data_IF_918238292996
#
_entry.id   IF_918238292996
#
_cell.length_a   1.000
_cell.length_b   1.000
_cell.length_c   1.000
_cell.angle_alpha   90.00
_cell.angle_beta   90.00
_cell.angle_gamma   90.00
#
_symmetry.space_group_name_H-M   'P 1'
#
loop_
_entity.id
_entity.type
_entity.pdbx_description
1 polymer ?
#
# COMPACT_ATOMS: atom_id res chain seq x y z
N UNK A 1 39.58 -9.09 32.92
CA UNK A 1 39.82 -9.11 31.38
C UNK A 1 38.76 -10.09 30.89
N UNK A 2 38.40 -9.72 30.05
CA UNK A 2 37.35 -10.83 29.15
C UNK A 2 38.29 -10.73 27.79
N UNK A 3 38.17 -11.62 27.13
CA UNK A 3 38.66 -12.00 25.82
C UNK A 3 37.61 -11.81 25.34
N UNK A 4 37.91 -10.84 24.15
CA UNK A 4 37.08 -10.56 23.04
C UNK A 4 37.51 -11.80 21.72
N UNK A 5 36.81 -12.61 21.71
CA UNK A 5 36.95 -13.22 20.25
C UNK A 5 36.39 -12.52 19.27
N UNK A 6 37.17 -11.80 18.59
CA UNK A 6 37.35 -11.18 17.05
C UNK A 6 36.80 -12.63 15.99
N UNK A 7 35.61 -12.68 16.17
CA UNK A 7 34.94 -13.96 14.90
C UNK A 7 35.43 -12.45 13.59
N UNK A 8 36.54 -13.55 12.92
CA UNK A 8 36.81 -12.55 11.49
C UNK A 8 35.36 -13.43 10.92
N UNK A 9 34.25 -11.80 10.73
CA UNK A 9 33.41 -12.54 9.83
C UNK A 9 33.63 -12.81 8.88
N UNK A 10 32.82 -13.85 7.74
CA UNK A 10 33.40 -14.24 6.53
C UNK A 10 33.19 -13.02 5.66
N UNK A 11 34.33 -12.59 4.72
CA UNK A 11 34.10 -11.33 3.75
C UNK A 11 32.99 -11.88 2.54
N UNK A 12 31.91 -11.07 2.50
CA UNK A 12 31.11 -11.03 1.33
C UNK A 12 31.57 -11.32 0.11
N UNK A 13 30.67 -11.82 -1.11
CA UNK A 13 31.31 -12.57 -2.09
C UNK A 13 31.14 -10.88 -2.88
N UNK A 14 32.45 -10.30 -3.37
CA UNK A 14 32.07 -8.78 -3.75
C UNK A 14 32.07 -9.31 -5.88
N UNK A 15 31.96 -10.40 -6.09
CA UNK A 15 31.69 -10.65 -7.73
C UNK A 15 30.72 -11.40 -7.86
N UNK A 16 29.44 -11.14 -8.69
CA UNK A 16 28.41 -11.88 -8.89
C UNK A 16 28.16 -11.39 -10.81
N UNK A 17 28.40 -12.43 -11.63
CA UNK A 17 27.95 -12.05 -12.65
C UNK A 17 26.70 -11.33 -13.09
N UNK A 18 26.59 -10.50 -13.92
CA UNK A 18 25.30 -9.54 -14.86
C UNK A 18 25.21 -8.44 -13.53
N UNK A 19 24.54 -7.52 -14.21
CA UNK A 19 24.15 -5.80 -13.59
C UNK A 19 23.05 -6.08 -12.77
N UNK A 20 23.40 -5.18 -11.69
CA UNK A 20 22.09 -5.41 -10.60
C UNK A 20 20.53 -5.05 -11.13
N UNK A 21 20.63 -4.77 -12.37
CA UNK A 21 19.18 -4.80 -13.13
C UNK A 21 19.10 -6.12 -13.69
N UNK A 22 19.85 -6.89 -14.10
CA UNK A 22 19.62 -8.36 -14.70
C UNK A 22 19.22 -9.30 -13.23
N UNK A 23 20.07 -8.85 -12.18
CA UNK A 23 20.10 -9.83 -11.12
C UNK A 23 18.69 -9.58 -10.55
N UNK A 24 18.57 -8.23 -10.61
CA UNK A 24 17.06 -8.22 -9.55
C UNK A 24 15.61 -8.47 -10.42
N UNK A 25 15.86 -8.68 -12.04
CA UNK A 25 14.93 -8.90 -13.04
C UNK A 25 14.96 -10.75 -12.57
N UNK A 26 15.89 -11.24 -12.65
CA UNK A 26 15.75 -13.11 -12.24
C UNK A 26 15.24 -13.16 -11.09
N UNK A 27 15.62 -12.38 -9.70
CA UNK A 27 14.98 -12.84 -8.69
C UNK A 27 13.50 -12.59 -8.46
N UNK A 28 13.15 -11.83 -9.12
CA UNK A 28 11.65 -11.27 -9.73
C UNK A 28 10.83 -12.22 -10.56
N UNK A 29 11.36 -12.79 -11.52
CA UNK A 29 10.90 -13.63 -12.45
C UNK A 29 10.93 -14.96 -11.36
N UNK A 30 11.69 -15.29 -10.54
CA UNK A 30 11.76 -16.69 -9.69
C UNK A 30 10.81 -16.48 -8.53
N UNK A 31 10.17 -14.93 -7.98
CA UNK A 31 9.68 -15.07 -7.00
C UNK A 31 8.38 -15.21 -7.82
N UNK A 32 7.68 -15.29 -9.08
CA UNK A 32 6.64 -14.97 -9.40
C UNK A 32 6.00 -16.32 -9.51
N UNK A 33 7.04 -18.03 -9.30
CA UNK A 33 7.02 -18.62 -9.48
C UNK A 33 7.58 -19.55 -8.50
N UNK A 34 7.10 -19.47 -7.56
CA UNK A 34 7.94 -20.06 -6.05
C UNK A 34 7.43 -21.43 -5.62
N UNK A 35 8.61 -22.16 -6.19
CA UNK A 35 8.71 -23.84 -6.29
C UNK A 35 9.75 -23.92 -5.52
N UNK A 36 9.90 -25.40 -5.04
CA UNK A 36 10.97 -25.97 -4.53
C UNK A 36 12.58 -25.73 -4.70
N UNK A 37 12.56 -25.51 -6.35
CA UNK A 37 13.68 -25.34 -6.81
C UNK A 37 14.64 -23.72 -6.92
N UNK A 38 13.40 -23.08 -7.27
CA UNK A 38 12.93 -21.28 -6.71
C UNK A 38 13.68 -20.81 -5.63
N UNK A 39 12.95 -21.69 -4.71
CA UNK A 39 13.20 -21.35 -3.25
C UNK A 39 14.79 -21.73 -2.72
N UNK A 40 15.61 -22.53 -3.12
CA UNK A 40 16.58 -23.33 -3.24
C UNK A 40 17.71 -22.11 -3.85
N UNK A 41 17.31 -22.22 -5.01
CA UNK A 41 18.19 -20.71 -5.51
C UNK A 41 18.26 -19.21 -4.69
N UNK A 42 17.13 -19.08 -4.95
CA UNK A 42 17.04 -17.56 -3.95
C UNK A 42 17.66 -17.51 -2.78
N UNK A 43 17.60 -18.73 -2.06
CA UNK A 43 18.50 -18.98 -0.86
C UNK A 43 19.92 -18.68 -0.56
N UNK A 44 20.48 -19.32 -2.33
CA UNK A 44 21.34 -19.04 -2.27
C UNK A 44 22.09 -18.22 -2.98
N UNK A 45 21.51 -17.78 -3.86
CA UNK A 45 21.11 -16.15 -4.27
C UNK A 45 21.17 -15.27 -3.40
N UNK A 46 20.58 -14.93 -1.85
CA UNK A 46 20.62 -14.42 -1.01
C UNK A 46 22.01 -14.72 -0.01
N UNK A 47 22.31 -15.63 -0.09
CA UNK A 47 23.77 -15.88 0.72
C UNK A 47 25.33 -15.08 0.07
N UNK A 48 25.00 -15.07 -1.71
CA UNK A 48 26.12 -14.42 -2.46
C UNK A 48 25.72 -13.28 -2.91
N UNK A 49 24.26 -12.65 -2.53
CA UNK A 49 24.16 -11.31 -3.24
C UNK A 49 24.80 -10.21 -2.88
N UNK A 50 25.54 -9.40 -3.40
CA UNK A 50 26.43 -8.25 -2.82
C UNK A 50 25.38 -6.84 -2.56
N UNK A 51 24.66 -6.55 -3.71
CA UNK A 51 23.23 -6.04 -3.60
C UNK A 51 22.35 -6.16 -2.70
N UNK A 52 22.65 -4.86 -1.29
CA UNK A 52 21.54 -5.42 0.06
C UNK A 52 19.79 -5.23 -0.58
N UNK A 53 19.65 -4.11 -1.58
CA UNK A 53 18.00 -4.52 -2.24
C UNK A 53 17.48 -5.70 -2.68
N UNK A 54 18.54 -6.33 -3.33
CA UNK A 54 17.72 -7.94 -3.94
C UNK A 54 17.74 -8.43 -2.63
N UNK A 55 18.59 -9.13 -1.41
CA UNK A 55 18.83 -9.73 -0.20
C UNK A 55 17.27 -9.72 0.05
N UNK A 56 17.00 -8.17 0.26
CA UNK A 56 16.00 -7.60 1.42
C UNK A 56 15.09 -8.30 0.22
N UNK A 57 15.03 -7.64 -1.01
CA UNK A 57 13.26 -8.48 -2.02
C UNK A 57 13.66 -10.04 -1.28
N UNK A 58 14.67 -10.62 -1.87
CA UNK A 58 14.65 -12.23 -1.51
C UNK A 58 14.37 -12.81 -0.12
N UNK A 59 14.74 -11.79 0.76
CA UNK A 59 14.29 -12.59 2.16
C UNK A 59 13.22 -12.14 3.24
N UNK A 60 12.34 -11.54 2.52
CA UNK A 60 11.26 -10.28 2.50
C UNK A 60 10.03 -12.08 2.13
N UNK A 61 10.30 -11.82 0.91
CA UNK A 61 9.41 -12.97 0.49
C UNK A 61 9.35 -14.07 0.80
N UNK A 62 10.62 -14.58 1.18
CA UNK A 62 11.00 -16.27 1.86
C UNK A 62 11.03 -16.29 3.41
N UNK A 63 10.84 -15.31 4.17
CA UNK A 63 10.47 -15.15 5.10
C UNK A 63 9.29 -14.97 5.81
N UNK A 64 8.36 -15.20 4.89
CA UNK A 64 6.85 -16.06 5.15
C UNK A 64 6.53 -17.52 5.10
N UNK A 65 7.55 -18.32 4.80
CA UNK A 65 7.59 -19.45 4.59
C UNK A 65 8.41 -20.19 5.81
N UNK A 66 7.36 -20.67 6.51
CA UNK A 66 7.47 -21.49 7.64
C UNK A 66 8.61 -22.40 7.76
N UNK A 67 9.54 -22.45 7.34
CA UNK A 67 10.71 -23.64 6.51
C UNK A 67 12.13 -23.57 7.26
N UNK A 68 13.03 -24.49 7.37
CA UNK A 68 14.39 -24.31 8.21
C UNK A 68 15.26 -24.04 7.47
N UNK A 69 14.99 -24.16 6.06
CA UNK A 69 16.31 -23.47 5.82
C UNK A 69 15.92 -21.94 5.19
N UNK A 70 14.71 -21.10 5.34
CA UNK A 70 14.52 -19.73 5.63
C UNK A 70 15.09 -19.69 6.27
N UNK A 71 14.53 -20.37 7.69
CA UNK A 71 15.54 -19.64 9.45
C UNK A 71 16.63 -19.73 9.45
N UNK A 72 17.46 -20.49 8.65
CA UNK A 72 18.89 -20.39 8.62
C UNK A 72 19.35 -19.27 7.57
N UNK A 73 18.58 -19.35 6.82
CA UNK A 73 19.27 -17.89 6.15
C UNK A 73 18.84 -17.04 6.87
N UNK A 74 17.95 -16.28 7.45
CA UNK A 74 17.67 -15.59 8.35
C UNK A 74 18.28 -15.26 9.56
N UNK A 75 18.81 -16.52 10.23
CA UNK A 75 19.80 -16.43 11.01
C UNK A 75 21.09 -16.32 11.24
N UNK A 76 22.13 -16.65 9.30
CA UNK A 76 22.75 -15.98 8.51
C UNK A 76 23.14 -14.77 8.98
N UNK A 77 21.76 -13.83 7.77
CA UNK A 77 21.95 -12.52 7.91
C UNK A 77 21.69 -11.70 8.92
N UNK A 78 20.77 -11.97 10.12
CA UNK A 78 20.46 -11.49 11.33
C UNK A 78 22.10 -11.30 12.18
N UNK A 79 23.35 -12.28 11.83
CA UNK A 79 24.15 -12.06 12.57
C UNK A 79 25.64 -11.77 11.79
N UNK A 80 25.48 -11.43 10.58
CA UNK A 80 26.54 -11.03 9.74
C UNK A 80 26.31 -10.38 8.44
N UNK A 81 24.94 -10.00 8.46
CA UNK A 81 24.54 -8.83 7.23
C UNK A 81 25.67 -7.66 7.67
N UNK A 82 26.01 -7.15 6.33
CA UNK A 82 26.69 -5.80 6.08
C UNK A 82 25.65 -4.87 6.04
N UNK A 83 24.49 -4.95 6.18
CA UNK A 83 23.54 -4.00 5.95
C UNK A 83 22.60 -4.01 7.55
N UNK A 84 23.04 -3.15 8.34
CA UNK A 84 22.28 -3.14 9.88
C UNK A 84 20.66 -3.31 9.85
N UNK A 85 20.17 -2.62 8.70
CA UNK A 85 18.63 -2.98 8.47
C UNK A 85 18.47 -4.06 8.20
N UNK A 86 18.91 -4.58 7.38
CA UNK A 86 18.42 -6.00 6.48
C UNK A 86 19.44 -7.16 7.89
N UNK A 87 20.07 -7.01 8.66
CA UNK A 87 20.15 -7.39 10.09
C UNK A 87 19.07 -7.68 10.92
N UNK A 88 18.57 -6.19 11.25
CA UNK A 88 17.42 -5.92 12.35
C UNK A 88 16.30 -6.58 11.80
N UNK A 89 16.15 -6.60 10.49
CA UNK A 89 15.11 -7.19 9.71
C UNK A 89 15.14 -8.97 10.18
N UNK A 90 15.96 -9.96 9.85
CA UNK A 90 16.11 -10.62 9.73
C UNK A 90 16.07 -11.31 10.95
N UNK A 91 16.26 -10.31 12.61
CA UNK A 91 16.13 -11.03 13.58
C UNK A 91 15.08 -10.31 14.09
N UNK A 92 13.98 -9.76 13.36
CA UNK A 92 13.08 -9.31 13.97
C UNK A 92 12.02 -10.41 13.43
N UNK A 93 12.03 -10.90 12.22
CA UNK A 93 11.27 -12.15 11.44
C UNK A 93 11.57 -13.75 12.43
N UNK A 94 12.62 -13.61 12.52
CA UNK A 94 13.05 -14.75 13.65
C UNK A 94 12.40 -14.84 14.95
N UNK A 95 12.50 -13.99 15.75
CA UNK A 95 11.55 -13.60 16.75
C UNK A 95 9.79 -13.65 17.16
N UNK A 96 9.32 -13.21 15.89
CA UNK A 96 7.92 -13.32 15.10
C UNK A 96 7.85 -14.64 14.77
N UNK A 97 8.48 -15.55 14.29
CA UNK A 97 8.05 -16.87 13.98
C UNK A 97 8.33 -17.70 15.33
N UNK A 98 9.22 -17.47 16.13
CA UNK A 98 9.39 -18.33 17.79
C UNK A 98 8.14 -17.64 18.66
N UNK A 99 8.05 -16.84 18.59
CA UNK A 99 6.54 -16.44 19.57
C UNK A 99 5.25 -17.08 18.39
N UNK A 100 5.43 -17.03 17.53
CA UNK A 100 4.52 -18.11 16.90
C UNK A 100 4.06 -19.52 17.11
N UNK A 101 5.16 -19.85 16.72
CA UNK A 101 5.32 -21.04 17.10
C UNK A 101 4.97 -21.56 18.66
N UNK A 102 5.33 -21.21 19.53
CA UNK A 102 4.96 -21.02 20.93
C UNK A 102 3.58 -20.88 21.39
N UNK A 103 3.56 -19.85 20.73
CA UNK A 103 1.23 -19.42 21.04
C UNK A 103 0.88 -21.30 20.31
N UNK A 104 1.34 -21.26 19.25
CA UNK A 104 0.75 -22.83 18.41
C UNK A 104 0.45 -23.70 19.80
N UNK A 105 1.68 -24.02 19.76
CA UNK A 105 2.10 -25.11 20.97
C UNK A 105 1.50 -25.16 22.09
N UNK A 106 1.09 -23.94 22.47
CA UNK A 106 0.41 -23.45 23.92
C UNK A 106 -1.32 -23.89 23.89
N UNK A 107 -1.78 -23.51 22.65
CA UNK A 107 -2.97 -23.06 21.72
C UNK A 107 -3.10 -24.78 21.71
N UNK A 108 -2.19 -25.78 21.06
CA UNK A 108 -2.33 -27.31 21.13
C UNK A 108 -2.99 -27.91 22.44
N UNK A 109 -2.29 -27.28 23.27
CA UNK A 109 -1.98 -27.90 24.35
C UNK A 109 -3.43 -27.70 25.33
N UNK A 110 -3.76 -26.33 25.25
CA UNK A 110 -5.22 -26.24 25.53
C UNK A 110 -6.12 -26.88 25.01
N UNK A 111 -5.89 -26.79 23.83
CA UNK A 111 -6.92 -27.58 23.19
C UNK A 111 -7.08 -29.32 23.57
N UNK A 112 -6.09 -30.09 23.47
CA UNK A 112 -5.99 -31.38 24.43
C UNK A 112 -6.58 -31.29 24.92
N UNK A 113 -6.63 -30.67 26.25
CA UNK A 113 -6.59 -30.65 27.90
C UNK A 113 -8.07 -30.62 27.69
N UNK A 114 -8.93 -30.09 26.92
CA UNK A 114 -10.00 -29.13 26.86
C UNK A 114 -10.33 -28.19 27.68
N UNK A 115 -9.33 -27.29 28.15
CA UNK A 115 -9.15 -26.05 28.83
C UNK A 115 -9.82 -24.68 28.48
N UNK A 116 -11.12 -24.49 28.45
CA UNK A 116 -11.31 -23.36 27.81
C UNK A 116 -11.15 -22.31 28.23
N UNK A 117 -10.74 -22.02 29.58
CA UNK A 117 -10.15 -21.15 30.32
C UNK A 117 -9.06 -20.11 29.33
N UNK A 118 -8.04 -21.61 29.50
CA UNK A 118 -7.07 -21.17 28.97
C UNK A 118 -7.04 -21.00 27.56
N UNK A 119 -7.83 -21.32 26.55
CA UNK A 119 -8.03 -21.22 25.49
C UNK A 119 -9.08 -19.85 24.93
N UNK A 120 -9.53 -19.23 25.74
CA UNK A 120 -9.92 -17.88 26.22
C UNK A 120 -8.93 -16.57 26.29
N UNK A 121 -7.89 -16.71 27.99
CA UNK A 121 -6.52 -16.26 28.17
C UNK A 121 -6.02 -16.31 26.69
N UNK A 122 -5.28 -17.38 25.82
CA UNK A 122 -4.44 -17.60 24.62
C UNK A 122 -4.70 -16.65 23.64
N UNK A 123 -6.55 -17.08 23.73
CA UNK A 123 -6.74 -15.79 22.18
C UNK A 123 -6.46 -14.77 22.79
N UNK A 124 -7.03 -13.95 23.97
CA UNK A 124 -7.25 -13.05 24.41
C UNK A 124 -5.61 -12.32 24.49
N UNK A 125 -4.48 -13.09 24.64
CA UNK A 125 -2.70 -12.81 24.54
C UNK A 125 -2.69 -12.79 23.16
N UNK A 126 -3.27 -13.66 22.38
CA UNK A 126 -2.95 -13.24 21.18
C UNK A 126 -3.52 -12.27 20.47
N UNK A 127 -4.89 -11.39 20.91
CA UNK A 127 -5.47 -10.82 20.09
C UNK A 127 -4.67 -9.41 20.73
N UNK A 128 -3.70 -9.36 21.85
CA UNK A 128 -3.28 -8.21 22.83
C UNK A 128 -1.47 -7.92 21.54
N UNK A 129 -1.43 -9.44 21.76
CA UNK A 129 0.21 -9.32 20.99
C UNK A 129 0.03 -8.99 19.74
N UNK A 130 -1.29 -9.34 18.50
CA UNK A 130 -1.61 -9.25 17.09
C UNK A 130 -1.51 -7.27 17.25
N UNK A 131 -2.73 -7.24 18.29
CA UNK A 131 -2.42 -5.54 18.43
C UNK A 131 -0.88 -4.74 18.82
N UNK A 132 0.02 -5.37 19.48
CA UNK A 132 1.06 -5.07 20.25
C UNK A 132 1.99 -5.24 18.56
N UNK A 133 2.09 -5.98 18.53
CA UNK A 133 2.83 -6.28 17.08
C UNK A 133 2.66 -5.91 15.76
N UNK A 134 0.77 -5.29 15.49
CA UNK A 134 1.04 -4.71 14.39
C UNK A 134 0.78 -2.80 15.39
N UNK A 135 0.81 -2.92 16.89
CA UNK A 135 1.16 -2.09 17.78
C UNK A 135 2.07 -1.65 18.84
N UNK A 136 3.29 -2.09 18.23
CA UNK A 136 4.35 -1.55 18.57
C UNK A 136 4.18 0.25 18.01
N UNK A 137 3.75 0.48 16.82
CA UNK A 137 3.46 1.65 16.71
C UNK A 137 1.59 1.93 16.51
N UNK A 138 0.86 1.11 17.17
CA UNK A 138 -0.42 1.11 16.83
C UNK A 138 -0.81 1.86 18.01
N UNK A 139 -0.35 2.26 19.39
CA UNK A 139 -1.54 2.35 20.49
C UNK A 139 -1.80 4.16 20.05
N UNK A 140 -1.03 4.88 19.53
CA UNK A 140 -1.35 6.29 19.15
C UNK A 140 -2.12 6.76 18.08
N UNK A 141 -2.30 5.45 17.03
CA UNK A 141 -2.82 5.56 15.94
C UNK A 141 -4.40 4.69 15.85
N UNK A 142 -4.31 3.66 16.74
CA UNK A 142 -5.60 3.25 16.75
C UNK A 142 -6.75 3.85 18.02
N UNK A 143 -5.91 4.62 19.30
CA UNK A 143 -6.82 4.97 19.80
C UNK A 143 -7.14 6.32 19.75
N UNK A 144 -7.29 7.36 18.88
CA UNK A 144 -7.12 8.77 18.40
C UNK A 144 -8.28 8.30 17.57
N UNK A 145 -9.28 9.59 17.47
CA UNK A 145 -10.26 9.26 16.53
C UNK A 145 -9.35 10.00 15.65
N UNK A 146 -10.07 9.33 14.14
CA UNK A 146 -9.02 9.93 13.13
C UNK A 146 -8.97 11.15 12.65
N UNK A 147 -8.17 12.02 12.38
CA UNK A 147 -7.98 12.91 12.08
C UNK A 147 -8.91 13.56 11.06
N UNK A 148 -9.41 14.59 11.10
CA UNK A 148 -9.89 15.40 10.18
C UNK A 148 -9.80 16.87 10.34
N UNK A 149 -9.09 17.60 9.43
CA UNK A 149 -8.21 18.70 8.90
C UNK A 149 -8.38 19.75 7.58
N UNK A 150 -8.15 20.57 7.36
CA UNK A 150 -7.90 20.86 6.11
C UNK A 150 -6.72 21.31 5.34
N UNK A 151 -6.58 20.79 4.68
CA UNK A 151 -5.40 20.23 4.05
C UNK A 151 -4.80 21.05 2.97
N UNK A 152 -5.09 22.42 2.40
CA UNK A 152 -4.86 23.27 1.85
C UNK A 152 -5.71 24.37 2.17
N UNK A 153 -5.53 25.86 2.49
CA UNK A 153 -6.30 26.67 2.60
C UNK A 153 -7.26 26.82 1.73
N UNK A 154 -8.33 27.20 2.18
CA UNK A 154 -9.69 27.63 1.70
C UNK A 154 -9.83 28.39 0.10
N UNK A 155 -10.36 27.68 -0.72
CA UNK A 155 -9.85 28.19 -2.23
C UNK A 155 -11.34 27.74 -2.89
N UNK A 156 -11.61 28.81 -3.80
CA UNK A 156 -12.85 28.08 -4.54
C UNK A 156 -12.87 26.88 -5.70
N UNK A 157 -12.07 26.62 -6.03
CA UNK A 157 -11.47 25.34 -6.95
C UNK A 157 -10.11 24.61 -6.27
N UNK A 158 -10.30 23.14 -6.90
CA UNK A 158 -8.71 22.32 -6.01
C UNK A 158 -8.91 21.98 -7.90
N UNK A 159 -7.52 21.33 -7.89
CA UNK A 159 -7.10 20.47 -9.19
C UNK A 159 -6.50 19.29 -8.34
N UNK A 160 -6.86 17.94 -8.55
CA UNK A 160 -6.44 16.77 -7.82
C UNK A 160 -5.88 16.02 -8.93
N UNK A 161 -4.37 15.31 -8.37
CA UNK A 161 -3.59 14.14 -9.10
C UNK A 161 -4.14 12.58 -8.15
N UNK A 162 -4.71 11.72 -8.75
CA UNK A 162 -4.59 10.41 -8.01
C UNK A 162 -4.02 9.55 -9.27
N UNK A 163 -3.16 8.40 -8.28
CA UNK A 163 -1.98 7.57 -8.35
C UNK A 163 -2.74 6.50 -7.81
N UNK A 164 -2.40 5.12 -8.19
CA UNK A 164 -2.41 4.15 -7.53
C UNK A 164 -1.51 2.67 -7.90
N UNK A 165 -1.30 1.50 -7.77
CA UNK A 165 -0.56 0.54 -7.72
C UNK A 165 0.53 1.07 -8.76
N UNK A 166 1.48 1.41 -8.11
CA UNK A 166 2.44 2.07 -8.96
C UNK A 166 4.16 2.04 -8.26
N UNK A 167 3.82 1.27 -7.05
CA UNK A 167 5.19 1.06 -6.35
C UNK A 167 6.31 0.26 -6.51
N UNK A 168 6.61 -0.22 -7.96
CA UNK A 168 7.44 -1.12 -8.47
C UNK A 168 9.11 -0.81 -9.13
N UNK A 169 8.67 0.32 -8.73
CA UNK A 169 10.61 1.10 -9.14
C UNK A 169 10.94 0.71 -10.55
N UNK A 170 9.89 0.11 -11.75
CA UNK A 170 9.91 0.40 -13.25
C UNK A 170 10.15 1.35 -13.80
N UNK A 171 10.25 1.16 -15.58
CA UNK A 171 10.28 2.09 -16.10
C UNK A 171 8.50 2.74 -16.30
N UNK A 172 7.47 1.47 -16.37
CA UNK A 172 6.50 2.30 -16.46
C UNK A 172 5.74 3.03 -15.78
N UNK A 173 6.20 3.07 -14.01
CA UNK A 173 6.38 4.16 -12.91
C UNK A 173 6.97 5.47 -13.33
N UNK A 174 8.15 5.41 -13.67
CA UNK A 174 8.81 6.31 -14.46
C UNK A 174 8.26 7.73 -15.12
N UNK A 175 7.61 6.64 -16.31
CA UNK A 175 6.72 6.89 -17.31
C UNK A 175 5.75 8.13 -17.11
N UNK A 176 5.23 7.70 -15.68
CA UNK A 176 3.80 8.03 -15.44
C UNK A 176 4.19 9.33 -14.97
N UNK A 177 5.15 8.91 -13.89
CA UNK A 177 5.46 9.79 -12.79
C UNK A 177 6.16 11.65 -14.16
N UNK A 178 6.80 11.09 -15.14
CA UNK A 178 7.51 12.20 -16.29
C UNK A 178 6.00 12.74 -16.60
N UNK A 179 5.48 11.96 -17.56
CA UNK A 179 3.98 12.65 -17.79
C UNK A 179 3.60 13.12 -16.75
N UNK A 180 3.06 13.18 -15.46
CA UNK A 180 1.95 13.94 -14.28
C UNK A 180 3.54 15.31 -14.07
N UNK A 181 4.17 15.14 -14.50
CA UNK A 181 4.97 16.34 -13.93
C UNK A 181 5.27 17.39 -15.21
N UNK A 182 5.05 16.58 -16.22
CA UNK A 182 5.08 17.57 -17.52
C UNK A 182 3.42 18.34 -17.25
N UNK A 183 2.71 17.55 -17.20
CA UNK A 183 1.18 17.92 -16.89
C UNK A 183 0.95 18.72 -15.87
N UNK A 184 1.74 18.52 -14.55
CA UNK A 184 1.47 19.62 -13.52
C UNK A 184 2.20 21.12 -14.09
N UNK A 185 3.40 21.08 -14.66
CA UNK A 185 4.18 22.45 -15.25
C UNK A 185 2.78 23.19 -15.96
N UNK A 186 2.21 22.64 -17.12
CA UNK A 186 0.78 23.18 -17.72
C UNK A 186 0.07 23.77 -17.24
N UNK A 187 -0.43 22.75 -16.17
CA UNK A 187 -1.72 23.02 -15.11
C UNK A 187 -1.31 22.30 -13.55
N UNK A 188 -1.24 22.84 -12.76
CA UNK A 188 -0.31 22.54 -11.48
C UNK A 188 -1.48 22.42 -10.67
N UNK A 189 -0.99 20.70 -10.23
CA UNK A 189 -2.15 20.38 -8.85
C UNK A 189 -2.07 20.94 -7.79
N UNK A 190 -2.96 21.08 -6.84
CA UNK A 190 -3.15 21.16 -5.35
C UNK A 190 -2.74 20.57 -4.52
N UNK A 191 -3.02 18.98 -4.81
CA UNK A 191 -2.67 18.02 -4.33
C UNK A 191 -2.65 16.68 -5.01
N UNK A 192 -2.23 15.77 -4.40
CA UNK A 192 -2.29 14.31 -4.56
C UNK A 192 -2.86 13.04 -3.62
N UNK A 193 -3.46 12.12 -4.83
CA UNK A 193 -4.32 11.24 -3.64
C UNK A 193 -3.18 9.74 -3.72
N UNK A 194 -2.69 9.05 -3.10
CA UNK A 194 -2.40 7.71 -3.48
C UNK A 194 -3.51 6.49 -3.37
N UNK A 195 -3.57 5.79 -3.76
CA UNK A 195 -4.60 4.53 -3.90
C UNK A 195 -4.30 3.33 -3.98
N UNK A 196 -3.59 3.51 -2.95
CA UNK A 196 -3.35 1.83 -2.27
C UNK A 196 -1.74 1.36 -3.32
N UNK A 197 -1.29 0.00 -2.87
CA UNK A 197 -0.42 -0.94 -3.45
C UNK A 197 1.08 0.36 -3.90
N UNK A 198 1.05 1.30 -2.73
CA UNK A 198 2.23 2.37 -2.66
C UNK A 198 3.63 1.56 -2.83
N UNK A 199 3.62 0.12 -2.76
CA UNK A 199 5.24 -0.22 -2.43
C UNK A 199 4.86 -1.79 -2.58
N UNK A 200 5.23 -2.29 -3.25
CA UNK A 200 5.22 -3.22 -4.15
C UNK A 200 5.95 -4.49 -4.17
N UNK A 201 6.26 -5.64 -3.90
CA UNK A 201 5.23 -6.75 -3.44
C UNK A 201 4.68 -6.61 -1.88
N UNK A 202 5.34 -6.16 -1.07
CA UNK A 202 4.96 -6.26 0.35
C UNK A 202 5.32 -5.15 0.98
N UNK A 203 4.75 -3.84 0.55
CA UNK A 203 4.92 -3.03 1.61
C UNK A 203 6.44 -2.54 1.48
N UNK A 204 6.46 -1.30 2.67
CA UNK A 204 7.75 -0.56 3.19
C UNK A 204 7.85 -1.64 4.69
N UNK A 205 9.30 -1.21 5.15
CA UNK A 205 10.03 -1.87 6.53
C UNK A 205 9.59 -1.23 7.19
N UNK A 206 9.38 0.36 7.30
CA UNK A 206 9.69 1.31 7.61
C UNK A 206 10.35 2.68 7.13
N UNK A 207 10.00 3.69 8.30
CA UNK A 207 10.36 5.17 7.64
C UNK A 207 11.36 5.29 7.09
N UNK A 208 12.93 4.61 7.16
CA UNK A 208 13.88 4.36 6.67
C UNK A 208 14.06 3.67 5.27
N UNK A 209 13.31 3.15 4.80
CA UNK A 209 13.23 1.49 4.00
C UNK A 209 13.66 3.02 2.55
N UNK A 210 15.18 2.34 1.78
CA UNK A 210 15.56 2.98 0.49
C UNK A 210 14.50 3.42 -0.77
N UNK A 211 13.48 2.80 -0.44
CA UNK A 211 12.30 2.76 -1.30
C UNK A 211 11.68 4.08 -1.50
N UNK A 212 11.49 4.91 -0.34
CA UNK A 212 10.89 5.93 -0.37
C UNK A 212 11.82 6.62 -1.05
N UNK A 213 13.18 6.79 -1.07
CA UNK A 213 13.93 8.15 -2.05
C UNK A 213 13.73 7.47 -3.16
N UNK A 214 13.90 5.49 -3.98
CA UNK A 214 13.86 5.22 -5.27
C UNK A 214 12.57 5.77 -6.26
N UNK A 215 11.43 4.70 -4.87
CA UNK A 215 10.08 4.79 -5.19
C UNK A 215 9.12 5.91 -4.92
N UNK A 216 9.48 6.94 -4.88
CA UNK A 216 8.24 7.88 -4.35
C UNK A 216 8.97 9.47 -4.31
N UNK A 217 10.18 9.75 -3.38
CA UNK A 217 10.51 11.36 -3.30
C UNK A 217 11.13 11.30 -4.77
N UNK A 218 12.32 10.74 -5.79
CA UNK A 218 12.93 10.64 -6.70
C UNK A 218 12.20 11.19 -7.70
N UNK A 219 10.89 10.23 -7.75
CA UNK A 219 9.53 10.50 -8.77
C UNK A 219 8.70 11.50 -8.36
N UNK A 220 8.11 11.78 -7.48
CA UNK A 220 7.09 12.54 -7.13
C UNK A 220 7.29 13.61 -6.21
N UNK A 221 8.36 13.57 -5.58
CA UNK A 221 8.87 14.73 -4.36
C UNK A 221 8.59 15.80 -5.21
N UNK A 222 9.24 16.35 -6.88
CA UNK A 222 9.94 17.26 -7.60
C UNK A 222 8.21 18.08 -8.18
N UNK A 223 6.92 17.67 -7.68
CA UNK A 223 5.67 18.19 -8.23
C UNK A 223 5.66 19.01 -6.87
N UNK A 224 6.09 19.05 -5.67
CA UNK A 224 6.19 20.08 -4.86
C UNK A 224 4.69 20.21 -4.19
N UNK A 225 3.98 18.93 -4.15
CA UNK A 225 2.58 18.73 -3.76
C UNK A 225 2.70 17.71 -2.17
N UNK A 226 1.44 17.74 -1.59
CA UNK A 226 1.24 17.05 -0.89
C UNK A 226 0.20 15.93 -1.44
N UNK A 227 0.80 14.09 -1.45
CA UNK A 227 0.03 13.42 -1.52
C UNK A 227 -0.48 12.65 -0.14
N UNK A 228 -1.93 12.53 0.10
CA UNK A 228 -2.70 12.15 0.65
C UNK A 228 -3.02 10.48 0.36
N UNK A 229 -2.19 9.75 1.42
CA UNK A 229 -2.09 8.00 0.91
C UNK A 229 -3.38 7.36 1.63
N UNK A 230 -3.79 6.52 1.09
CA UNK A 230 -4.46 5.09 1.47
C UNK A 230 -3.33 3.68 0.96
N UNK A 231 -3.82 2.48 1.53
CA UNK A 231 -2.95 1.81 1.47
C UNK A 231 -4.00 0.72 0.98
N UNK A 232 -2.83 -0.26 0.14
CA UNK A 232 -3.69 -1.46 -0.53
C UNK A 232 -3.14 -2.83 0.20
N UNK A 233 -3.30 -3.27 -0.96
CA UNK A 233 -3.28 -5.31 -0.42
C UNK A 233 -1.86 -5.26 -0.07
N UNK A 234 -0.52 -5.30 -0.82
CA UNK A 234 0.41 -5.26 -1.38
C UNK A 234 1.14 -4.15 0.42
N UNK A 235 0.60 -3.09 0.74
CA UNK A 235 1.35 -2.77 1.39
C UNK A 235 0.86 -3.15 2.88
N UNK A 236 -0.26 -4.18 3.54
CA UNK A 236 0.23 -4.59 4.24
C UNK A 236 0.99 -6.30 4.20
N UNK A 237 1.54 -6.29 2.96
CA UNK A 237 2.20 -7.39 2.94
C UNK A 237 3.14 -8.05 3.73
N UNK A 238 4.17 -7.16 4.70
CA UNK A 238 5.43 -7.34 4.99
C UNK A 238 5.46 -7.22 6.45
N UNK A 239 4.81 -6.19 7.10
CA UNK A 239 4.63 -5.97 8.68
C UNK A 239 2.67 -6.56 9.08
N UNK A 240 2.14 -7.06 8.20
CA UNK A 240 0.99 -6.89 8.41
C UNK A 240 0.09 -5.42 8.87
N UNK A 241 1.03 -4.71 8.37
CA UNK A 241 0.62 -3.30 8.47
C UNK A 241 1.11 -1.66 7.90
N UNK A 242 0.54 -1.31 7.44
CA UNK A 242 1.15 0.25 6.54
C UNK A 242 1.93 1.06 7.54
N UNK A 243 2.04 0.73 8.78
CA UNK A 243 2.91 1.31 9.60
C UNK A 243 3.88 2.62 9.57
N UNK A 244 4.95 1.61 8.72
CA UNK A 244 5.96 2.16 7.90
C UNK A 244 5.41 3.57 7.13
N UNK A 245 4.25 3.32 6.18
CA UNK A 245 4.05 4.82 5.25
C UNK A 245 3.28 5.44 6.61
N UNK A 246 2.68 5.37 7.25
CA UNK A 246 2.20 6.34 8.33
C UNK A 246 3.47 6.97 9.39
N UNK A 247 4.34 6.54 9.67
CA UNK A 247 5.68 7.20 10.04
C UNK A 247 6.47 7.64 9.76
N UNK A 248 6.31 7.22 7.76
CA UNK A 248 7.15 8.27 6.97
C UNK A 248 6.75 9.71 6.83
N UNK A 249 5.03 9.50 7.21
CA UNK A 249 4.73 10.80 7.08
C UNK A 249 5.16 12.20 8.05
N UNK A 250 5.43 11.64 9.10
CA UNK A 250 6.19 12.78 10.00
C UNK A 250 7.59 13.19 9.21
N UNK A 251 8.27 12.71 8.31
CA UNK A 251 9.42 12.91 7.82
C UNK A 251 9.27 13.43 6.64
N UNK A 252 8.32 13.01 5.66
CA UNK A 252 8.46 13.85 4.09
C UNK A 252 7.51 15.24 3.91
N UNK A 253 7.57 15.78 2.97
CA UNK A 253 6.90 16.82 2.60
C UNK A 253 5.96 16.45 1.71
N UNK A 254 5.80 15.79 0.56
CA UNK A 254 5.35 14.88 -0.22
C UNK A 254 4.38 14.01 0.52
N UNK A 255 4.73 13.21 1.08
CA UNK A 255 3.95 12.05 1.89
C UNK A 255 2.93 12.28 3.05
N UNK A 256 1.94 12.16 3.19
CA UNK A 256 1.02 12.45 3.92
C UNK A 256 0.07 11.30 4.60
N UNK A 257 0.28 10.27 5.05
CA UNK A 257 -1.22 9.20 6.16
C UNK A 257 -0.79 9.35 7.08
N UNK A 258 -1.76 9.96 7.62
CA UNK A 258 -1.75 10.68 9.09
C UNK A 258 -2.36 9.24 10.11
N UNK A 259 -3.21 8.41 9.28
CA UNK A 259 -3.71 7.61 9.89
C UNK A 259 -3.89 6.51 9.12
N UNK A 260 -4.83 5.37 9.39
CA UNK A 260 -5.34 4.11 8.62
C UNK A 260 -6.42 4.85 7.50
N UNK A 261 -7.18 5.56 8.15
CA UNK A 261 -8.25 6.59 7.48
C UNK A 261 -8.63 7.17 8.10
N UNK A 262 -9.06 8.34 7.42
CA UNK A 262 -9.36 9.73 7.98
C UNK A 262 -9.93 10.65 6.58
N UNK A 263 -10.01 11.76 7.14
CA UNK A 263 -11.13 12.57 5.84
C UNK A 263 -10.10 14.00 6.33
N UNK A 264 -10.21 14.44 5.00
CA UNK A 264 -9.54 16.02 4.97
C UNK A 264 -10.17 17.26 3.97
N UNK A 265 -10.43 18.21 4.02
CA UNK A 265 -11.15 19.01 3.25
C UNK A 265 -10.21 19.56 2.45
N UNK A 266 -10.40 20.13 1.07
CA UNK A 266 -9.86 21.16 0.06
C UNK A 266 -10.83 21.83 -0.57
N UNK A 267 -10.36 22.87 -0.75
CA UNK A 267 -11.84 23.65 -1.72
C UNK A 267 -12.90 23.00 -1.55
N UNK A 268 -13.59 23.05 -2.12
CA UNK A 268 -15.46 22.88 -2.35
C UNK A 268 -15.48 20.97 -1.82
N UNK A 269 -14.45 20.57 -1.59
CA UNK A 269 -14.93 19.36 -0.98
C UNK A 269 -14.19 18.68 -0.26
N UNK A 270 -14.52 17.51 0.53
CA UNK A 270 -13.73 16.45 1.84
C UNK A 270 -13.73 15.05 1.01
N UNK A 271 -12.40 14.62 1.20
CA UNK A 271 -11.92 13.71 1.17
C UNK A 271 -12.01 12.78 2.23
N UNK A 272 -12.34 11.56 1.67
CA UNK A 272 -12.33 10.03 2.90
C UNK A 272 -11.66 9.08 2.56
N UNK A 273 -10.09 9.16 3.22
CA UNK A 273 -9.58 7.77 2.82
C UNK A 273 -9.85 6.94 3.68
N UNK A 274 -10.03 5.80 2.92
CA UNK A 274 -10.13 4.14 3.98
C UNK A 274 -9.33 3.14 3.35
N UNK A 275 -8.28 2.56 4.56
CA UNK A 275 -8.27 1.49 4.59
C UNK A 275 -9.28 0.12 4.07
N UNK A 276 -9.17 -0.31 2.86
CA UNK A 276 -10.57 -0.75 2.32
C UNK A 276 -9.98 -2.67 2.57
N UNK A 277 -8.44 -3.10 2.82
CA UNK A 277 -8.00 -4.27 2.84
C UNK A 277 -8.01 -4.59 4.36
N UNK A 278 -8.14 -3.55 4.94
CA UNK A 278 -8.68 -3.52 6.63
C UNK A 278 -10.37 -2.64 7.22
N UNK A 279 -11.00 -3.25 6.21
CA UNK A 279 -12.48 -2.80 6.66
C UNK A 279 -13.05 -3.19 7.64
N UNK A 280 -13.62 -2.35 9.09
CA UNK A 280 -13.32 -2.73 10.14
C UNK A 280 -14.92 -1.97 10.92
N UNK A 281 -15.79 -2.54 11.47
CA UNK A 281 -16.88 -1.84 12.12
C UNK A 281 -16.89 -0.32 12.58
N UNK A 282 -15.56 0.00 13.48
CA UNK A 282 -14.93 0.86 13.90
C UNK A 282 -15.21 1.99 12.63
N UNK A 283 -14.60 1.83 11.63
CA UNK A 283 -14.14 2.43 10.46
C UNK A 283 -15.37 2.78 9.65
N UNK A 284 -16.18 1.67 9.69
CA UNK A 284 -17.64 2.21 8.95
C UNK A 284 -18.27 3.11 10.20
N UNK A 285 -18.34 2.82 11.35
CA UNK A 285 -18.93 3.89 12.12
C UNK A 285 -18.74 4.99 12.10
N UNK A 286 -17.53 5.47 12.38
CA UNK A 286 -16.66 6.65 11.53
C UNK A 286 -16.78 7.02 10.85
N UNK A 287 -16.60 6.29 9.70
CA UNK A 287 -17.37 7.33 8.16
C UNK A 287 -18.76 7.47 7.64
N UNK A 288 -19.39 6.52 8.67
CA UNK A 288 -21.16 6.68 8.55
C UNK A 288 -21.34 8.58 9.32
N UNK A 289 -20.75 8.52 10.59
CA UNK A 289 -20.84 10.12 11.55
C UNK A 289 -19.94 11.31 10.78
N UNK A 290 -18.53 10.85 9.97
CA UNK A 290 -18.10 12.04 9.05
C UNK A 290 -18.99 12.38 7.87
N UNK A 291 -19.75 11.46 6.96
CA UNK A 291 -20.47 11.85 6.25
C UNK A 291 -21.64 12.39 6.51
N UNK A 292 -22.53 11.90 7.54
CA UNK A 292 -23.35 12.91 8.15
C UNK A 292 -22.92 14.09 8.17
N UNK A 293 -22.04 14.46 9.15
CA UNK A 293 -21.09 15.98 9.33
C UNK A 293 -20.96 16.93 8.57
N UNK A 294 -20.57 16.22 7.73
CA UNK A 294 -19.85 16.80 6.24
C UNK A 294 -20.98 18.12 5.79
N UNK A 295 -20.53 19.13 5.86
CA UNK A 295 -20.97 20.62 5.14
C UNK A 295 -19.89 20.94 3.86
N UNK A 296 -19.43 19.58 3.28
CA UNK A 296 -18.63 20.04 2.03
C UNK A 296 -19.85 19.65 0.96
N UNK A 297 -19.26 20.11 0.19
CA UNK A 297 -20.31 20.54 -1.46
C UNK A 297 -20.12 19.05 -2.25
N UNK A 298 -18.69 18.29 -2.36
CA UNK A 298 -18.49 17.39 -2.85
C UNK A 298 -18.00 16.56 -1.54
N UNK A 299 -18.35 15.66 -1.81
CA UNK A 299 -17.84 13.94 -0.51
C UNK A 299 -17.56 13.45 -1.63
N UNK A 300 -16.07 13.18 -1.34
CA UNK A 300 -15.16 12.29 -2.33
C UNK A 300 -13.92 11.10 -1.82
N UNK A 301 -14.71 10.06 -1.80
CA UNK A 301 -14.37 8.57 -0.93
C UNK A 301 -13.62 7.85 -1.56
N UNK A 302 -12.04 7.69 -1.47
CA UNK A 302 -11.24 6.73 -1.93
C UNK A 302 -10.40 5.54 -1.40
N UNK A 303 -10.05 4.48 -1.81
CA UNK A 303 -9.57 3.33 -1.60
C UNK A 303 -8.70 2.39 -2.12
N UNK A 304 -8.63 1.28 -2.17
CA UNK A 304 -8.07 0.50 -3.18
C UNK A 304 -8.73 -0.73 -3.67
N UNK A 305 -9.82 -1.19 -2.94
CA UNK A 305 -10.36 -2.17 -3.58
C UNK A 305 -11.99 -1.86 -3.80
N UNK A 306 -12.15 -1.99 -5.45
CA UNK A 306 -13.24 -1.68 -5.97
C UNK A 306 -14.26 -1.91 -5.08
N UNK A 307 -15.41 -1.64 -4.96
CA UNK A 307 -17.08 -2.10 -4.76
C UNK A 307 -17.48 -3.24 -6.19
N UNK A 308 -17.59 -2.39 -7.59
CA UNK A 308 -17.89 -2.94 -8.74
C UNK A 308 -16.50 -2.49 -9.41
N UNK A 309 -16.63 -4.06 -10.39
CA UNK A 309 -15.69 -4.00 -11.28
C UNK A 309 -15.69 -5.25 -12.26
N UNK A 310 -15.43 -5.14 -13.90
CA UNK A 310 -15.35 -6.08 -14.85
C UNK A 310 -13.71 -6.08 -15.04
N UNK A 311 -12.55 -6.01 -13.96
CA UNK A 311 -11.64 -6.68 -13.98
C UNK A 311 -10.99 -7.99 -13.82
N UNK A 312 -10.20 -8.11 -13.44
CA UNK A 312 -9.34 -9.02 -13.16
C UNK A 312 -9.71 -9.90 -11.77
N UNK A 313 -10.27 -9.04 -10.92
CA UNK A 313 -10.59 -9.26 -9.48
C UNK A 313 -12.26 -9.57 -9.17
N UNK A 314 -12.75 -8.50 -10.23
CA UNK A 314 -14.29 -8.34 -9.76
C UNK A 314 -15.02 -7.58 -9.38
N UNK A 315 -15.91 -7.56 -8.05
CA UNK A 315 -16.72 -6.94 -7.51
C UNK A 315 -16.25 -7.38 -6.00
N UNK A 316 -15.82 -6.45 -4.96
CA UNK A 316 -15.36 -6.61 -4.11
C UNK A 316 -16.76 -6.84 -2.87
N UNK A 317 -17.63 -8.07 -2.86
CA UNK A 317 -19.26 -8.33 -1.99
C UNK A 317 -18.93 -7.76 -0.72
N UNK A 318 -17.75 -7.79 -0.19
CA UNK A 318 -17.58 -7.58 1.23
C UNK A 318 -18.18 -5.91 1.77
N UNK A 319 -17.43 -5.12 0.77
CA UNK A 319 -17.32 -3.36 0.68
C UNK A 319 -19.01 -3.25 0.19
N UNK A 320 -19.55 -4.32 -1.04
CA UNK A 320 -20.66 -3.93 -1.91
C UNK A 320 -22.00 -4.21 -0.68
N UNK A 321 -21.89 -4.81 0.40
CA UNK A 321 -22.59 -5.43 1.75
C UNK A 321 -22.30 -4.45 2.84
N UNK A 322 -20.97 -3.89 2.74
CA UNK A 322 -20.87 -2.87 4.41
C UNK A 322 -20.54 -1.46 3.72
N UNK A 323 -20.16 -1.18 2.58
CA UNK A 323 -19.60 0.72 2.42
C UNK A 323 -20.65 1.05 1.50
N UNK A 324 -21.14 0.06 0.58
CA UNK A 324 -21.77 0.47 -0.57
C UNK A 324 -23.09 1.61 -0.41
N UNK A 325 -24.04 0.88 1.15
CA UNK A 325 -24.94 1.45 1.49
C UNK A 325 -24.71 2.44 2.61
N UNK A 326 -23.80 2.77 2.97
CA UNK A 326 -22.85 4.10 3.80
C UNK A 326 -23.21 5.68 2.50
N UNK A 327 -22.23 5.29 1.20
CA UNK A 327 -21.64 6.05 0.31
C UNK A 327 -23.70 6.57 -0.56
N UNK A 328 -24.48 5.43 -0.79
CA UNK A 328 -25.25 5.89 -1.79
C UNK A 328 -25.84 6.86 -1.29
N UNK A 329 -26.30 8.35 -2.01
CA UNK A 329 -26.78 9.33 -1.76
C UNK A 329 -26.52 10.72 -0.91
N UNK A 330 -24.68 10.34 -0.52
CA UNK A 330 -23.76 10.86 0.60
C UNK A 330 -22.70 11.07 -0.35
N UNK A 331 -21.96 10.38 -0.63
CA UNK A 331 -20.93 10.87 -2.00
C UNK A 331 -20.99 10.94 -3.32
N UNK A 332 -20.17 11.77 -3.65
CA UNK A 332 -20.28 11.77 -5.54
C UNK A 332 -19.47 10.68 -6.03
N UNK A 333 -18.23 10.60 -5.86
CA UNK A 333 -17.11 9.71 -6.24
C UNK A 333 -16.65 8.55 -5.04
N UNK A 334 -16.56 7.43 -5.39
CA UNK A 334 -15.84 6.28 -4.78
C UNK A 334 -14.59 5.90 -5.63
N UNK A 335 -13.35 6.33 -5.74
CA UNK A 335 -12.24 6.40 -6.32
C UNK A 335 -10.90 5.59 -5.62
N UNK A 336 -11.04 4.19 -6.65
CA UNK A 336 -9.88 3.22 -6.30
C UNK A 336 -8.68 2.42 -7.18
N UNK A 337 -8.08 2.41 -6.36
CA UNK A 337 -6.69 1.65 -7.81
C UNK A 337 -7.18 -0.63 -7.82
N UNK A 338 -6.10 -1.22 -7.83
CA UNK A 338 -6.38 -2.43 -7.46
C UNK A 338 -6.17 -4.05 -8.66
N UNK A 339 -6.95 -2.97 -9.97
CA UNK A 339 -7.71 -3.60 -11.02
C UNK A 339 -6.70 -3.28 -11.98
N UNK A 340 -5.75 -2.80 -11.77
CA UNK A 340 -4.84 -1.92 -12.86
C UNK A 340 -5.28 -2.04 -14.51
N UNK A 341 -6.65 -1.06 -14.21
CA UNK A 341 -7.20 -0.91 -15.28
C UNK A 341 -8.16 0.65 -15.19
N UNK A 342 -8.66 0.85 -16.26
CA UNK A 342 -9.14 2.27 -15.91
C UNK A 342 -11.07 1.72 -16.25
N UNK A 343 -11.41 2.08 -15.60
CA UNK A 343 -12.75 2.14 -15.03
C UNK A 343 -13.85 3.23 -14.84
N UNK A 344 -14.80 3.62 -15.65
CA UNK A 344 -15.90 4.44 -14.78
C UNK A 344 -17.28 3.85 -15.01
N UNK A 345 -18.60 3.33 -14.06
CA UNK A 345 -19.18 2.47 -14.31
C UNK A 345 -20.59 3.52 -13.86
N UNK A 346 -22.00 3.77 -14.84
CA UNK A 346 -22.76 4.00 -14.10
C UNK A 346 -23.55 4.40 -12.72
N UNK A 347 -23.33 5.75 -12.53
CA UNK A 347 -23.63 6.05 -11.37
C UNK A 347 -24.87 5.31 -10.61
N UNK A 348 -24.88 5.02 -8.81
CA UNK A 348 -25.74 4.27 -8.28
C UNK A 348 -26.23 5.27 -7.14
N UNK A 349 -27.57 6.31 -7.10
CA UNK A 349 -27.70 6.91 -6.18
C UNK A 349 -26.77 8.02 -5.96
N UNK A 350 -26.61 8.44 -7.48
CA UNK A 350 -25.46 9.60 -7.55
C UNK A 350 -24.00 9.31 -6.98
N UNK A 351 -23.77 8.24 -6.59
CA UNK A 351 -22.57 7.59 -6.64
C UNK A 351 -21.98 6.86 -7.70
N UNK A 352 -20.54 7.90 -7.93
CA UNK A 352 -19.57 7.06 -9.23
C UNK A 352 -18.76 6.86 -9.07
N UNK A 353 -19.12 5.33 -9.62
CA UNK A 353 -17.84 3.97 -9.67
C UNK A 353 -16.39 4.48 -10.57
N UNK A 354 -15.29 4.63 -9.78
CA UNK A 354 -14.05 5.37 -10.67
C UNK A 354 -13.17 4.45 -10.35
N UNK A 355 -12.15 3.51 -10.94
CA UNK A 355 -10.43 2.56 -11.23
C UNK A 355 -9.87 3.12 -12.22
N UNK A 356 -8.75 3.75 -11.10
CA UNK A 356 -7.57 4.63 -11.98
C UNK A 356 -6.66 3.44 -12.69
N UNK A 357 -6.09 3.98 -13.53
CA UNK A 357 -4.73 3.30 -14.18
C UNK A 357 -3.99 2.84 -13.34
N UNK A 358 -3.51 1.77 -13.53
CA UNK A 358 -2.12 1.61 -13.04
C UNK A 358 -0.83 2.23 -13.20
N UNK A 359 -0.51 2.83 -12.29
CA UNK A 359 0.39 3.67 -12.84
C UNK A 359 2.33 3.44 -12.62
N UNK A 360 2.06 1.99 -12.26
CA UNK A 360 3.74 1.23 -12.74
C UNK A 360 3.06 -0.22 -12.71
N UNK A 361 2.33 -0.83 -11.56
CA UNK A 361 1.92 -2.44 -12.08
C UNK A 361 1.88 -2.42 -13.31
N UNK A 362 1.77 -3.63 -13.55
CA UNK A 362 1.31 -4.14 -15.45
C UNK A 362 -0.20 -4.02 -15.38
N UNK A 363 -0.48 -3.37 -16.46
CA UNK A 363 -2.20 -2.72 -16.73
C UNK A 363 -2.52 -4.36 -17.18
N UNK A 364 -4.07 -4.53 -16.83
CA UNK A 364 -4.59 -5.64 -17.06
C UNK A 364 -5.73 -5.39 -18.24
N UNK A 365 -5.99 -6.44 -18.81
CA UNK A 365 -7.24 -6.23 -19.86
C UNK A 365 -8.97 -6.28 -18.94
N UNK A 366 -9.24 -4.93 -19.44
CA UNK A 366 -10.77 -4.50 -19.01
C UNK A 366 -12.05 -5.96 -20.00
N UNK A 367 -12.89 -5.95 -19.44
CA UNK A 367 -14.36 -6.34 -19.62
C UNK A 367 -15.33 -5.09 -19.66
N UNK A 368 -16.25 -5.40 -20.60
CA UNK A 368 -17.17 -3.84 -20.80
C UNK A 368 -18.37 -4.65 -20.46
N UNK A 369 -19.11 -4.21 -19.50
CA UNK A 369 -20.57 -5.31 -18.38
C UNK A 369 -21.57 -4.32 -18.82
N UNK A 370 -22.74 -4.37 -18.44
CA UNK A 370 -24.24 -3.61 -18.16
C UNK A 370 -23.32 -1.96 -17.25
N UNK A 371 -23.57 -1.02 -17.63
CA UNK A 371 -23.29 -0.02 -16.43
C UNK A 371 -22.06 0.33 -16.75
N UNK A 372 -21.08 0.01 -18.11
CA UNK A 372 -19.99 0.52 -18.15
C UNK A 372 -20.14 1.91 -18.98
N UNK A 373 -19.70 3.29 -18.68
CA UNK A 373 -19.41 4.38 -18.85
C UNK A 373 -18.42 5.02 -19.82
N UNK A 374 -16.82 4.20 -19.40
CA UNK A 374 -16.04 4.07 -19.75
C UNK A 374 -15.39 2.65 -19.17
N UNK A 375 -14.45 2.33 -19.96
CA UNK A 375 -13.30 1.10 -19.71
C UNK A 375 -12.33 1.12 -20.44
N UNK A 376 -10.92 1.25 -20.16
CA UNK A 376 -9.83 0.69 -20.73
C UNK A 376 -8.52 0.52 -20.16
N UNK A 377 -7.70 -0.14 -20.89
CA UNK A 377 -6.31 -0.10 -20.11
C UNK A 377 -5.10 0.27 -21.30
N UNK A 378 -4.10 1.29 -19.69
CA UNK A 378 -3.13 2.03 -20.04
C UNK A 378 -2.49 2.14 -18.49
N UNK A 379 -1.40 2.76 -18.67
CA UNK A 379 -0.86 3.31 -17.57
C UNK A 379 -1.31 4.85 -17.59
N UNK A 380 -1.22 5.18 -16.20
CA UNK A 380 -1.88 6.71 -16.04
C UNK A 380 -1.57 6.99 -14.63
N UNK A 381 -3.04 8.35 -14.65
CA UNK A 381 -3.21 8.88 -13.21
C UNK A 381 -5.07 9.30 -13.68
N UNK A 382 -4.88 10.02 -12.70
CA UNK A 382 -6.14 10.53 -12.91
C UNK A 382 -6.55 12.23 -12.05
N UNK A 383 -7.01 12.89 -12.93
CA UNK A 383 -6.96 14.47 -12.99
C UNK A 383 -8.96 14.47 -12.27
N UNK A 384 -8.72 14.97 -11.04
CA UNK A 384 -10.01 15.87 -10.41
C UNK A 384 -9.99 17.32 -10.80
N UNK A 385 -10.79 17.96 -11.24
CA UNK A 385 -10.97 19.86 -11.14
C UNK A 385 -12.23 20.01 -10.72
N UNK A 386 -12.40 20.06 -9.88
CA UNK A 386 -13.32 20.63 -8.73
C UNK A 386 -13.42 22.04 -7.80
N UNK A 387 -14.67 22.37 -8.67
CA UNK A 387 -15.57 24.02 -8.44
C UNK A 387 -16.76 23.31 -7.58
N UNK A 388 -17.37 24.87 -6.89
CA UNK A 388 -18.53 24.90 -6.70
C UNK A 388 -19.99 24.47 -7.21
N UNK A 389 -19.58 24.21 -8.52
CA UNK A 389 -20.39 24.06 -9.87
C UNK A 389 -20.59 22.53 -10.19
N UNK A 390 -19.27 21.66 -10.26
CA UNK A 390 -18.96 20.47 -11.16
C UNK A 390 -17.30 19.93 -10.69
N UNK A 391 -17.53 18.56 -10.72
CA UNK A 391 -16.30 18.04 -10.48
C UNK A 391 -15.64 17.61 -11.87
N UNK A 392 -14.53 17.99 -12.98
CA UNK A 392 -14.71 17.11 -13.92
C UNK A 392 -13.56 16.02 -13.58
N UNK A 393 -13.74 15.12 -14.14
CA UNK A 393 -13.04 13.64 -14.34
C UNK A 393 -12.30 13.68 -15.39
N UNK A 394 -10.60 13.53 -15.15
CA UNK A 394 -10.28 13.14 -16.69
C UNK A 394 -9.21 11.68 -16.25
N UNK A 395 -9.13 10.87 -17.19
CA UNK A 395 -8.01 9.80 -17.11
C UNK A 395 -7.25 10.05 -18.01
N UNK A 396 -5.33 10.40 -17.76
CA UNK A 396 -4.57 10.48 -18.69
C UNK A 396 -3.58 9.96 -18.43
N UNK A 397 -3.23 9.18 -19.84
CA UNK A 397 -1.95 8.30 -19.84
C UNK A 397 -0.64 8.85 -19.42
N UNK A 398 0.37 7.47 -19.71
CA UNK A 398 1.39 7.91 -19.72
C UNK A 398 2.48 8.74 -20.31
N UNK A 399 1.93 9.70 -21.55
CA UNK A 399 2.34 9.86 -22.28
C UNK A 399 1.43 11.24 -21.75
N UNK A 400 0.74 11.88 -21.22
CA UNK A 400 -0.01 13.08 -20.95
C UNK A 400 -1.34 13.32 -21.56
N UNK A 401 -1.73 12.13 -22.09
CA UNK A 401 -2.86 12.73 -23.00
C UNK A 401 -4.64 12.21 -22.26
N UNK A 402 -5.07 13.04 -22.58
CA UNK A 402 -6.57 12.36 -21.81
C UNK A 402 -6.94 11.61 -23.12
N UNK A 403 -7.42 10.32 -22.05
CA UNK A 403 -8.19 8.89 -23.15
C UNK A 403 -9.59 9.77 -22.30
N UNK A 404 -9.88 10.42 -21.51
CA UNK A 404 -11.83 10.37 -21.53
C UNK A 404 -11.69 11.16 -20.52
N UNK A 405 -12.67 11.99 -20.31
CA UNK A 405 -13.13 13.19 -19.73
C UNK A 405 -14.47 12.92 -19.61
N UNK A 406 -15.20 13.66 -18.30
CA UNK A 406 -16.41 13.37 -17.77
C UNK A 406 -16.48 14.71 -16.65
N UNK A 407 -18.01 15.33 -16.51
CA UNK A 407 -18.42 15.87 -15.60
C UNK A 407 -19.29 15.54 -14.67
N UNK A 408 -19.23 15.89 -13.66
CA UNK A 408 -20.69 15.32 -12.61
C UNK A 408 -20.74 16.58 -11.82
N UNK A 409 -21.73 16.73 -11.67
CA UNK A 409 -23.02 17.97 -11.32
C UNK A 409 -24.02 17.63 -10.70
#
# INVERSE_FOLDING_TARGET
>A
MPFFLLLQLPAWPQAVAGSVEQRRAEVQRKLSQLDESAIRDLLQQAAAEPDAGIRRVILQRLARLDRADVREALERHAATDPDAELALFALERLRVQQLARIFEKRLALARKQNDARALETLLAEHQRWVTLARGALAPAFLQQPPPVFDAIPARPAVRVMAIGDFGVENDDQRRVALAAAEYHRGRPFDLGLTLGDNFVPDGVLGPADPRWQSGWEGLYGPLGIPFFATSGNHDWGFADSPAGEILYAERSRSWRMPALYYSFRAGPAQFFALATHAMSETQLHWLDRELARSQARWKIVYGHHPIYSYGAHGDTEALNRSLLPLLEGRAQIYLVGHEHMVQHLKPQGGLHFLVAPASGQSARPVKKGPGTLYADSFYGFVVLEIDQRQISVAFVDDQGKERYRTEIR
#
